data_IF_927336586573
#
_entry.id   IF_927336586573
#
_cell.length_a   1.000
_cell.length_b   1.000
_cell.length_c   1.000
_cell.angle_alpha   90.00
_cell.angle_beta   90.00
_cell.angle_gamma   90.00
#
_symmetry.space_group_name_H-M   'P 1'
#
loop_
_entity.id
_entity.type
_entity.pdbx_description
1 polymer ?
#
# COMPACT_ATOMS: atom_id res chain seq x y z
N UNK A 1 36.43 21.33 -3.17
CA UNK A 1 36.12 22.12 -4.79
C UNK A 1 35.39 20.99 -5.86
N UNK A 2 34.25 20.60 -5.90
CA UNK A 2 33.77 19.90 -6.43
C UNK A 2 32.37 20.20 -6.38
N UNK A 3 31.47 20.77 -6.79
CA UNK A 3 30.04 21.62 -6.71
C UNK A 3 29.11 19.87 -7.59
N UNK A 4 28.44 19.31 -6.55
CA UNK A 4 27.51 18.70 -7.30
C UNK A 4 26.34 19.49 -7.27
N UNK A 5 25.65 19.97 -8.24
CA UNK A 5 24.43 21.05 -8.35
C UNK A 5 23.30 20.36 -8.50
N UNK A 6 23.13 20.34 -7.67
CA UNK A 6 21.52 19.95 -7.06
C UNK A 6 20.79 20.55 -8.46
N UNK A 7 19.56 19.13 -9.78
CA UNK A 7 19.32 20.11 -10.76
C UNK A 7 18.25 21.19 -10.12
N UNK A 8 18.45 22.11 -10.21
CA UNK A 8 17.31 23.52 -9.90
C UNK A 8 16.31 23.39 -10.88
N UNK A 9 15.00 22.62 -10.99
CA UNK A 9 14.31 22.56 -11.86
C UNK A 9 13.08 22.27 -10.81
N UNK A 10 12.80 22.46 -9.84
CA UNK A 10 11.56 22.93 -9.06
C UNK A 10 10.50 23.33 -9.48
N UNK A 11 9.73 23.02 -10.76
CA UNK A 11 8.28 23.99 -10.31
C UNK A 11 8.04 24.27 -9.20
N UNK A 12 7.52 25.01 -8.41
CA UNK A 12 6.95 25.61 -7.18
C UNK A 12 6.00 25.14 -7.70
N UNK A 13 5.29 24.86 -6.63
CA UNK A 13 3.96 24.17 -6.71
C UNK A 13 3.39 25.13 -5.41
N UNK A 14 3.89 26.36 -4.87
CA UNK A 14 3.84 27.70 -4.43
C UNK A 14 2.63 27.96 -5.84
N UNK A 15 1.35 28.42 -5.39
CA UNK A 15 0.20 29.26 -6.58
C UNK A 15 -0.32 28.51 -7.42
N UNK A 16 0.08 27.36 -6.83
CA UNK A 16 -0.94 26.19 -7.71
C UNK A 16 -2.01 27.02 -8.79
N UNK A 17 -2.79 27.63 -8.24
CA UNK A 17 -4.22 28.53 -8.20
C UNK A 17 -4.06 29.73 -9.36
N UNK A 18 -2.57 29.92 -9.59
CA UNK A 18 -1.94 30.38 -11.03
C UNK A 18 -2.63 29.73 -12.14
N UNK A 19 -3.25 30.76 -12.84
CA UNK A 19 -3.65 30.41 -14.23
C UNK A 19 -2.48 29.56 -15.09
N UNK A 20 -1.53 29.86 -15.38
CA UNK A 20 -0.66 29.44 -16.19
C UNK A 20 0.25 28.20 -15.06
N UNK A 21 0.42 28.36 -13.97
CA UNK A 21 0.29 27.18 -13.36
C UNK A 21 -0.62 26.03 -13.55
N UNK A 22 -1.94 26.47 -13.22
CA UNK A 22 -2.77 25.31 -13.32
C UNK A 22 -3.05 24.70 -14.66
N UNK A 23 -2.61 25.71 -15.75
CA UNK A 23 -2.71 25.39 -17.09
C UNK A 23 -1.81 23.89 -17.35
N UNK A 24 -0.49 23.88 -17.17
CA UNK A 24 0.26 22.83 -16.98
C UNK A 24 -0.17 21.81 -16.97
N UNK A 25 -1.10 21.54 -15.57
CA UNK A 25 -1.81 20.13 -15.68
C UNK A 25 -3.14 19.71 -15.71
N UNK A 26 -3.90 21.17 -16.43
CA UNK A 26 -5.11 20.91 -16.24
C UNK A 26 -5.78 19.37 -17.21
N UNK A 27 -5.23 18.93 -17.97
CA UNK A 27 -5.03 17.47 -19.32
C UNK A 27 -5.49 16.37 -17.73
N UNK A 28 -4.10 16.61 -16.74
CA UNK A 28 -4.22 15.37 -16.20
C UNK A 28 -5.39 15.71 -15.20
N UNK A 29 -5.55 17.02 -14.54
CA UNK A 29 -6.68 16.86 -13.68
C UNK A 29 -8.02 16.75 -14.41
N UNK A 30 -8.30 16.95 -15.63
CA UNK A 30 -9.23 16.33 -16.19
C UNK A 30 -9.11 14.82 -16.67
N UNK A 31 -8.22 14.31 -16.33
CA UNK A 31 -8.11 12.78 -16.68
C UNK A 31 -8.82 12.01 -15.31
N UNK A 32 -8.02 13.11 -14.55
CA UNK A 32 -8.54 12.82 -12.87
C UNK A 32 -10.12 12.28 -13.11
N UNK A 33 -10.94 13.67 -13.46
CA UNK A 33 -12.18 13.46 -13.17
C UNK A 33 -12.85 12.41 -13.83
N UNK A 34 -12.05 12.15 -15.24
CA UNK A 34 -12.93 11.04 -15.64
C UNK A 34 -12.78 9.56 -15.41
N UNK A 35 -11.24 9.64 -14.77
CA UNK A 35 -11.26 8.22 -14.11
C UNK A 35 -12.06 7.60 -12.73
N UNK A 36 -12.37 9.26 -11.94
CA UNK A 36 -13.42 8.92 -10.93
C UNK A 36 -14.39 8.05 -11.38
N UNK A 37 -15.16 8.77 -12.82
CA UNK A 37 -16.24 8.42 -13.13
C UNK A 37 -15.90 6.85 -13.87
N UNK A 38 -15.21 6.72 -14.25
CA UNK A 38 -15.29 5.57 -15.50
C UNK A 38 -14.56 3.90 -13.86
N UNK A 39 -14.25 4.93 -12.67
CA UNK A 39 -13.89 3.63 -11.37
C UNK A 39 -15.17 3.14 -10.71
N UNK A 40 -16.16 4.77 -10.60
CA UNK A 40 -17.47 4.33 -9.79
C UNK A 40 -18.64 3.54 -10.82
N UNK A 41 -18.30 3.62 -12.27
CA UNK A 41 -19.11 2.79 -12.67
C UNK A 41 -18.44 1.35 -13.33
N UNK A 42 -17.26 0.73 -13.04
CA UNK A 42 -17.02 -0.11 -12.79
C UNK A 42 -17.50 -0.59 -11.36
N UNK A 43 -17.48 -0.35 -10.42
CA UNK A 43 -17.70 -1.15 -8.69
C UNK A 43 -19.12 -1.17 -9.22
N UNK A 44 -20.18 -0.07 -9.53
CA UNK A 44 -21.90 -0.13 -9.78
C UNK A 44 -21.83 -1.41 -10.77
N UNK A 45 -21.29 -1.90 -11.80
CA UNK A 45 -21.47 -2.85 -12.91
C UNK A 45 -21.21 -4.56 -12.34
N UNK A 46 -19.91 -4.04 -11.36
CA UNK A 46 -19.57 -4.94 -10.54
C UNK A 46 -20.30 -5.61 -9.02
N UNK A 47 -21.86 -4.68 -8.75
CA UNK A 47 -22.11 -4.96 -8.07
C UNK A 47 -21.80 -4.53 -6.44
N UNK A 48 -20.54 -4.01 -6.14
CA UNK A 48 -20.03 -2.98 -5.22
C UNK A 48 -20.66 -1.53 -4.87
N UNK A 49 -20.73 -1.58 -3.40
CA UNK A 49 -21.73 -0.45 -2.88
C UNK A 49 -20.58 0.09 -2.77
N UNK A 50 -20.77 1.47 -2.64
CA UNK A 50 -19.59 2.43 -2.14
C UNK A 50 -20.37 2.99 -0.82
N UNK A 51 -19.14 2.81 0.04
CA UNK A 51 -19.23 3.07 1.60
C UNK A 51 -18.22 4.47 1.82
N UNK A 52 -18.74 4.77 3.19
CA UNK A 52 -18.26 6.25 3.28
C UNK A 52 -17.38 5.75 5.34
N UNK A 53 -16.46 5.66 5.61
CA UNK A 53 -15.71 5.94 6.35
C UNK A 53 -15.53 6.81 7.95
N UNK A 54 -15.40 7.12 9.15
CA UNK A 54 -14.53 8.30 9.66
C UNK A 54 -13.38 8.08 8.95
N UNK A 55 -12.88 9.60 8.88
CA UNK A 55 -11.25 9.58 8.81
C UNK A 55 -10.66 9.93 10.00
N UNK A 56 -11.56 9.69 11.21
CA UNK A 56 -11.24 10.79 12.77
C UNK A 56 -11.46 9.00 13.00
N UNK A 57 -9.89 8.06 13.98
CA UNK A 57 -10.46 6.96 13.92
C UNK A 57 -9.42 7.14 15.91
N UNK A 58 -9.84 6.39 16.33
CA UNK A 58 -8.76 5.92 17.99
C UNK A 58 -7.40 5.15 17.41
N UNK A 59 -7.44 4.32 16.33
CA UNK A 59 -6.41 3.64 15.98
C UNK A 59 -6.38 4.52 14.32
N UNK A 60 -5.13 5.11 13.74
CA UNK A 60 -5.20 4.94 12.36
C UNK A 60 -4.87 3.85 11.83
N UNK A 61 -4.20 2.59 12.37
CA UNK A 61 -3.73 1.67 11.67
C UNK A 61 -2.73 1.06 12.79
N UNK A 62 -2.61 -0.04 12.43
CA UNK A 62 -1.00 -0.37 13.18
C UNK A 62 0.36 -0.99 12.53
N UNK A 63 0.89 -0.24 11.16
CA UNK A 63 2.16 -0.43 10.60
C UNK A 63 2.93 0.43 10.90
N UNK A 64 3.98 -0.52 11.23
CA UNK A 64 5.06 0.24 12.24
C UNK A 64 5.56 1.42 11.56
N UNK A 65 6.26 1.46 10.36
CA UNK A 65 6.80 2.45 9.66
C UNK A 65 5.91 3.48 9.44
N UNK A 66 4.68 3.99 9.11
CA UNK A 66 3.49 5.03 9.11
C UNK A 66 3.06 5.91 10.00
N UNK A 67 3.60 6.71 9.96
CA UNK A 67 2.87 7.79 11.09
C UNK A 67 1.71 8.92 11.04
N UNK A 68 0.62 8.61 11.93
CA UNK A 68 -0.57 9.51 11.51
C UNK A 68 -0.05 10.72 11.85
N UNK A 69 -1.23 11.64 11.37
CA UNK A 69 -1.83 12.71 11.90
C UNK A 69 -2.45 12.76 12.88
N UNK A 70 -2.26 13.32 14.51
CA UNK A 70 -2.74 13.39 15.58
C UNK A 70 -3.92 14.71 15.50
N UNK A 71 -4.82 14.85 16.34
CA UNK A 71 -6.06 15.28 16.80
C UNK A 71 -6.23 15.19 17.87
N UNK A 72 -7.57 16.29 18.71
CA UNK A 72 -8.28 16.36 19.77
C UNK A 72 -9.52 16.35 19.14
N UNK A 73 -10.52 15.88 19.66
CA UNK A 73 -12.14 15.86 19.61
C UNK A 73 -12.12 16.42 20.80
N UNK A 74 -12.43 18.07 20.78
CA UNK A 74 -13.45 18.55 22.36
C UNK A 74 -14.19 18.50 22.28
N UNK A 75 -14.09 17.79 24.00
CA UNK A 75 -15.57 17.65 24.77
C UNK A 75 -16.10 18.29 25.64
N UNK A 76 -16.70 18.29 26.56
CA UNK A 76 -16.86 18.65 27.45
C UNK A 76 -15.88 18.92 28.70
N UNK A 77 -15.76 20.35 29.73
CA UNK A 77 -14.33 20.26 29.78
C UNK A 77 -13.84 19.30 30.99
N UNK A 78 -12.75 18.63 30.23
CA UNK A 78 -11.92 17.28 30.81
C UNK A 78 -12.27 16.55 29.76
N UNK A 79 -13.03 16.58 28.91
CA UNK A 79 -13.01 14.52 28.27
C UNK A 79 -13.05 14.78 26.99
N UNK A 80 -11.45 15.53 26.37
CA UNK A 80 -10.99 15.71 24.88
C UNK A 80 -10.76 14.22 24.72
N UNK A 81 -10.84 13.49 23.89
CA UNK A 81 -10.80 12.39 23.00
C UNK A 81 -9.35 12.87 22.41
N UNK A 82 -8.30 12.08 22.59
CA UNK A 82 -7.34 11.61 21.32
C UNK A 82 -7.85 10.76 20.04
N UNK A 83 -7.44 11.31 18.97
CA UNK A 83 -8.21 10.85 17.69
C UNK A 83 -7.05 10.96 16.80
N UNK A 84 -6.72 10.38 15.62
CA UNK A 84 -5.76 10.79 14.22
C UNK A 84 -6.77 10.14 12.93
N UNK A 85 -6.18 10.90 12.33
CA UNK A 85 -6.58 11.08 11.16
C UNK A 85 -6.24 9.47 10.51
N UNK A 86 -7.18 8.53 9.69
CA UNK A 86 -6.77 7.63 9.40
C UNK A 86 -5.35 7.26 8.18
N UNK A 87 -4.74 6.09 8.26
CA UNK A 87 -3.87 5.75 7.01
C UNK A 87 -4.49 5.24 5.91
N UNK A 88 -5.44 4.63 6.07
CA UNK A 88 -6.01 3.68 5.57
C UNK A 88 -7.57 3.44 5.93
N UNK A 89 -9.02 3.66 5.41
CA UNK A 89 -9.99 3.36 5.84
C UNK A 89 -10.33 1.62 6.27
N UNK A 90 -9.26 0.81 6.24
CA UNK A 90 -9.41 -0.67 6.04
C UNK A 90 -10.16 -0.94 7.31
N UNK A 91 -9.87 -0.79 8.50
CA UNK A 91 -10.50 -1.11 10.15
C UNK A 91 -11.87 -1.01 9.74
N UNK A 92 -12.48 0.02 9.62
CA UNK A 92 -13.79 0.45 9.51
C UNK A 92 -14.53 -0.47 8.46
N UNK A 93 -13.83 -0.35 7.49
CA UNK A 93 -14.76 -1.45 6.15
C UNK A 93 -14.27 -2.97 6.64
N UNK A 94 -13.84 -3.24 7.40
CA UNK A 94 -13.58 -4.51 7.59
C UNK A 94 -14.70 -4.95 8.87
N UNK A 95 -14.81 -4.11 9.70
CA UNK A 95 -16.14 -3.61 10.07
C UNK A 95 -17.93 -3.59 9.85
N UNK A 96 -17.64 -3.26 8.35
CA UNK A 96 -18.89 -3.09 7.82
C UNK A 96 -19.20 -5.06 7.33
N UNK A 97 -17.86 -5.39 6.64
CA UNK A 97 -18.16 -6.42 6.17
C UNK A 97 -18.68 -7.76 7.63
N UNK A 98 -18.14 -7.60 8.74
CA UNK A 98 -18.66 -8.08 10.26
C UNK A 98 -20.00 -8.13 10.33
N UNK A 99 -20.43 -6.66 9.36
CA UNK A 99 -21.65 -6.45 10.00
C UNK A 99 -22.92 -6.68 8.55
N UNK A 100 -22.25 -7.51 7.56
CA UNK A 100 -22.91 -8.30 6.67
C UNK A 100 -23.04 -7.97 5.74
N UNK A 101 -21.58 -6.72 5.28
CA UNK A 101 -21.64 -6.11 3.97
C UNK A 101 -20.49 -7.66 3.17
N UNK A 102 -20.88 -7.38 1.87
CA UNK A 102 -20.33 -8.39 1.46
C UNK A 102 -19.13 -8.13 0.30
N UNK A 103 -19.64 -6.55 -0.82
CA UNK A 103 -19.02 -5.86 -1.81
C UNK A 103 -19.08 -4.57 -1.61
N UNK A 104 -17.85 -3.98 -1.10
CA UNK A 104 -18.08 -2.87 -0.74
C UNK A 104 -16.87 -2.21 -1.54
N UNK A 105 -16.22 -0.45 -1.77
CA UNK A 105 -15.57 -0.27 -1.94
C UNK A 105 -15.10 1.39 -1.51
N UNK A 106 -14.62 1.99 -1.16
CA UNK A 106 -14.61 3.38 -0.83
C UNK A 106 -13.41 4.24 -1.53
N UNK A 107 -13.62 5.32 -2.00
CA UNK A 107 -12.56 6.03 -2.51
C UNK A 107 -11.94 7.29 -1.75
N UNK A 108 -11.40 7.22 -1.04
CA UNK A 108 -11.63 7.91 0.32
C UNK A 108 -9.85 8.69 0.42
N UNK A 109 -10.50 9.83 1.22
CA UNK A 109 -8.54 10.69 1.37
C UNK A 109 -7.63 10.13 2.90
N UNK A 110 -6.73 10.00 2.10
CA UNK A 110 -6.17 9.28 3.46
C UNK A 110 -4.71 9.91 3.86
N UNK A 111 -4.21 9.82 4.72
CA UNK A 111 -3.23 10.82 5.73
C UNK A 111 -2.31 10.40 6.47
N UNK A 112 -0.83 10.54 5.98
CA UNK A 112 0.46 10.05 6.08
C UNK A 112 1.04 11.17 6.90
N UNK A 113 1.83 11.06 7.76
CA UNK A 113 2.53 12.26 8.39
C UNK A 113 4.21 11.78 7.87
N UNK A 114 4.46 12.97 6.94
CA UNK A 114 6.14 12.86 6.84
C UNK A 114 6.63 12.25 5.46
N UNK A 115 5.17 11.23 4.64
CA UNK A 115 5.49 11.17 3.82
C UNK A 115 5.64 12.38 2.46
N UNK A 116 6.64 12.40 2.12
CA UNK A 116 6.46 13.57 0.52
C UNK A 116 7.77 13.57 -0.15
N UNK A 117 7.38 13.02 -1.29
CA UNK A 117 8.21 12.78 -2.75
C UNK A 117 7.55 12.92 -3.82
N UNK A 118 8.25 12.80 -5.09
CA UNK A 118 7.44 12.28 -6.64
C UNK A 118 6.68 11.75 -5.97
N UNK A 119 5.81 10.76 -5.60
CA UNK A 119 5.19 9.75 -5.58
C UNK A 119 4.90 9.72 -4.36
N UNK A 120 4.51 10.42 -3.26
CA UNK A 120 4.09 10.80 -2.23
C UNK A 120 3.57 11.97 -1.38
N UNK A 121 2.52 12.05 -0.73
CA UNK A 121 2.38 13.12 -0.40
C UNK A 121 1.16 13.14 0.49
N UNK A 122 1.45 13.90 1.86
CA UNK A 122 1.03 13.79 3.07
C UNK A 122 -0.79 13.71 3.49
N UNK A 123 -1.16 14.16 2.01
CA UNK A 123 -2.73 13.95 2.01
C UNK A 123 -3.06 13.34 0.63
N UNK A 124 -3.51 12.49 0.14
CA UNK A 124 -3.50 11.58 -1.13
C UNK A 124 -5.13 10.54 -0.94
N UNK A 125 -5.11 10.06 -2.36
CA UNK A 125 -6.31 9.66 -2.29
C UNK A 125 -6.27 8.45 -2.45
N UNK A 126 -6.75 7.17 -1.76
CA UNK A 126 -6.62 5.49 -1.72
C UNK A 126 -8.40 5.22 -2.03
N UNK A 127 -8.04 4.28 -3.60
CA UNK A 127 -9.05 3.48 -3.63
C UNK A 127 -8.88 2.15 -2.41
N UNK A 128 -10.15 1.73 -1.68
CA UNK A 128 -9.85 0.95 -1.05
C UNK A 128 -11.32 -0.43 -1.45
N UNK A 129 -11.18 -1.22 -1.39
CA UNK A 129 -12.41 -2.29 -1.69
C UNK A 129 -12.06 -3.99 -1.42
N UNK A 130 -13.45 -4.51 -1.08
CA UNK A 130 -13.38 -5.65 -0.06
C UNK A 130 -14.86 -6.48 -0.39
N UNK A 131 -13.99 -8.10 -1.00
CA UNK A 131 -14.99 -8.41 -1.15
C UNK A 131 -14.82 -10.24 -0.58
N UNK A 132 -16.28 -10.79 0.10
CA UNK A 132 -16.10 -11.92 1.06
C UNK A 132 -16.36 -13.28 -0.22
N UNK A 133 -16.18 -14.22 0.08
CA UNK A 133 -15.89 -15.52 -0.52
C UNK A 133 -15.21 -15.45 -2.17
N UNK A 134 -13.81 -14.72 -1.70
CA UNK A 134 -13.03 -14.52 -3.04
C UNK A 134 -11.76 -15.02 -2.45
N UNK A 135 -11.03 -15.06 -3.25
CA UNK A 135 -9.12 -15.63 -3.23
C UNK A 135 -8.90 -14.51 -3.25
N UNK A 136 -7.55 -13.81 -2.91
CA UNK A 136 -6.61 -13.16 -3.30
C UNK A 136 -6.32 -12.96 -4.42
N UNK A 137 -6.05 -13.97 -5.57
CA UNK A 137 -6.08 -14.18 -7.06
C UNK A 137 -7.25 -13.94 -7.91
N UNK A 138 -8.34 -13.99 -7.14
CA UNK A 138 -9.67 -13.52 -8.30
C UNK A 138 -9.33 -12.07 -7.73
N UNK A 139 -9.32 -11.30 -6.54
CA UNK A 139 -9.07 -9.89 -6.55
C UNK A 139 -8.06 -9.15 -7.22
N UNK A 140 -7.03 -9.90 -7.60
CA UNK A 140 -5.52 -9.34 -8.44
C UNK A 140 -6.35 -9.51 -10.28
N UNK A 141 -6.88 -10.49 -10.20
CA UNK A 141 -7.76 -10.54 -11.68
C UNK A 141 -8.58 -9.31 -12.08
N UNK A 142 -9.55 -8.94 -10.97
CA UNK A 142 -10.06 -8.49 -10.58
C UNK A 142 -9.45 -6.74 -10.56
N UNK A 143 -8.70 -6.36 -9.99
CA UNK A 143 -7.74 -5.14 -10.05
C UNK A 143 -7.20 -5.14 -11.31
N UNK A 144 -6.59 -6.09 -12.38
CA UNK A 144 -6.27 -5.90 -13.66
C UNK A 144 -7.57 -5.68 -14.35
N UNK A 145 -8.96 -5.79 -14.12
CA UNK A 145 -9.70 -5.27 -15.06
C UNK A 145 -9.88 -3.77 -14.98
N UNK A 146 -10.53 -3.65 -13.70
CA UNK A 146 -10.51 -2.81 -13.18
C UNK A 146 -9.57 -1.21 -13.66
N UNK A 147 -8.08 -1.31 -13.72
CA UNK A 147 -7.06 -1.02 -14.24
C UNK A 147 -7.07 -0.72 -15.40
N UNK A 148 -7.34 -1.84 -16.26
CA UNK A 148 -8.13 -1.50 -17.94
C UNK A 148 -8.87 -0.58 -18.07
N UNK A 149 -10.41 -0.82 -17.18
CA UNK A 149 -11.23 0.28 -17.69
C UNK A 149 -11.35 1.81 -17.24
N UNK A 150 -10.21 1.70 -16.17
CA UNK A 150 -10.47 3.33 -15.99
C UNK A 150 -8.83 3.94 -16.46
N UNK A 151 -7.68 3.17 -17.12
CA UNK A 151 -6.20 3.51 -17.12
C UNK A 151 -6.76 3.69 -18.71
N UNK A 152 -7.28 2.71 -19.62
CA UNK A 152 -6.85 2.27 -21.11
C UNK A 152 -6.20 0.89 -21.03
N UNK A 153 -5.65 0.30 -22.14
CA UNK A 153 -4.51 0.05 -22.49
C UNK A 153 -3.36 0.20 -22.30
N UNK A 154 -3.25 0.96 -21.96
CA UNK A 154 -1.37 1.78 -21.66
C UNK A 154 -1.49 2.39 -20.51
N UNK A 155 -0.32 2.04 -19.62
CA UNK A 155 0.24 3.05 -18.60
C UNK A 155 1.72 3.24 -18.85
N UNK A 156 2.34 4.80 -18.30
CA UNK A 156 3.32 4.96 -19.02
C UNK A 156 4.05 5.94 -17.73
N UNK A 157 5.20 5.65 -17.50
CA UNK A 157 6.44 6.62 -16.50
C UNK A 157 7.79 6.62 -16.78
N UNK A 158 8.03 7.57 -17.31
CA UNK A 158 9.59 8.21 -17.84
C UNK A 158 9.66 7.01 -18.67
N UNK A 159 10.66 6.43 -18.96
CA UNK A 159 10.87 5.65 -20.12
C UNK A 159 10.18 4.68 -19.83
N UNK A 160 9.23 4.11 -19.10
CA UNK A 160 8.22 2.78 -19.06
C UNK A 160 7.73 2.88 -20.05
N UNK A 161 7.01 2.26 -20.52
CA UNK A 161 5.70 2.19 -21.61
C UNK A 161 5.02 0.30 -20.85
N UNK A 162 3.90 0.35 -20.51
CA UNK A 162 3.50 -1.13 -19.75
C UNK A 162 2.32 -0.96 -20.58
N UNK A 163 1.90 -2.35 -20.81
CA UNK A 163 0.74 -3.07 -21.93
C UNK A 163 -0.36 -3.46 -20.75
N UNK A 164 -1.27 -2.93 -20.43
CA UNK A 164 -2.43 -3.30 -19.43
C UNK A 164 -3.25 -4.24 -19.85
N UNK A 165 -3.24 -4.09 -21.24
CA UNK A 165 -4.41 -5.05 -22.10
C UNK A 165 -3.97 -6.72 -22.44
N UNK A 166 -2.54 -7.08 -21.89
CA UNK A 166 -2.03 -8.01 -22.09
C UNK A 166 -2.30 -9.01 -20.87
N UNK A 167 -1.83 -9.91 -20.53
CA UNK A 167 -2.01 -11.04 -19.83
C UNK A 167 -0.50 -10.27 -18.27
N UNK A 168 -0.85 -10.06 -17.73
CA UNK A 168 -0.11 -9.36 -16.32
C UNK A 168 0.54 -10.66 -15.24
N UNK A 169 1.47 -10.47 -15.22
CA UNK A 169 2.56 -11.88 -14.78
C UNK A 169 2.53 -11.70 -12.74
N UNK A 170 2.57 -13.24 -12.47
CA UNK A 170 2.73 -13.52 -11.19
C UNK A 170 3.69 -14.14 -10.83
N UNK A 171 4.28 -13.56 -9.77
CA UNK A 171 6.12 -13.87 -9.25
C UNK A 171 5.96 -14.23 -7.98
N UNK A 172 5.93 -14.71 -7.27
CA UNK A 172 6.07 -15.35 -5.79
C UNK A 172 7.25 -14.29 -5.42
N UNK A 173 7.43 -13.92 -4.01
CA UNK A 173 8.61 -13.20 -3.78
C UNK A 173 9.95 -14.27 -3.70
N UNK A 174 10.23 -15.48 -3.05
CA UNK A 174 10.40 -16.65 -3.52
C UNK A 174 11.20 -16.49 -4.82
N UNK A 175 10.36 -16.37 -6.01
CA UNK A 175 10.83 -16.75 -7.20
C UNK A 175 11.41 -15.59 -7.57
N UNK A 176 10.63 -14.28 -7.68
CA UNK A 176 11.73 -12.76 -7.02
C UNK A 176 13.03 -12.48 -7.23
N UNK A 177 12.97 -13.28 -5.68
CA UNK A 177 14.35 -13.46 -4.82
C UNK A 177 15.48 -14.07 -5.94
N UNK A 178 15.15 -15.40 -6.06
CA UNK A 178 15.69 -16.58 -7.22
C UNK A 178 15.78 -16.12 -8.50
N UNK A 179 15.35 -15.30 -9.39
CA UNK A 179 15.69 -15.01 -10.26
C UNK A 179 16.74 -13.57 -10.72
N UNK A 180 16.64 -13.17 -9.45
CA UNK A 180 17.31 -11.59 -9.20
C UNK A 180 18.40 -11.78 -8.56
N UNK A 181 18.67 -12.80 -7.49
CA UNK A 181 20.26 -13.15 -7.10
C UNK A 181 20.46 -14.66 -6.66
N UNK A 182 19.87 -15.57 -7.14
CA UNK A 182 19.89 -16.77 -6.65
C UNK A 182 19.66 -17.47 -5.53
N UNK A 183 19.07 -16.33 -4.38
CA UNK A 183 18.76 -16.62 -3.15
C UNK A 183 17.46 -17.49 -2.90
N UNK A 184 17.76 -18.82 -2.24
CA UNK A 184 16.33 -19.14 -1.83
C UNK A 184 16.17 -18.62 -0.12
N UNK A 185 14.96 -17.51 -0.41
CA UNK A 185 14.51 -17.15 0.24
C UNK A 185 14.02 -17.55 1.65
N UNK A 186 12.81 -18.37 1.48
CA UNK A 186 12.52 -19.38 2.11
C UNK A 186 13.48 -20.75 3.31
N UNK A 187 14.30 -20.49 2.66
CA UNK A 187 15.63 -21.28 2.99
C UNK A 187 15.98 -20.85 4.11
N UNK A 188 15.96 -19.89 4.25
CA UNK A 188 16.86 -18.68 5.00
C UNK A 188 16.00 -18.19 6.36
N UNK A 189 14.70 -18.54 6.02
CA UNK A 189 13.81 -18.45 7.10
C UNK A 189 12.94 -20.22 7.85
N UNK A 190 13.92 -20.72 8.36
CA UNK A 190 13.37 -21.97 8.88
C UNK A 190 12.06 -21.72 9.97
N UNK A 191 12.44 -20.82 10.63
CA UNK A 191 11.13 -20.64 11.74
C UNK A 191 10.06 -19.14 10.73
N UNK A 192 9.31 -19.33 10.02
CA UNK A 192 8.42 -18.67 8.89
C UNK A 192 7.91 -17.31 9.63
N UNK A 193 7.47 -17.29 10.80
CA UNK A 193 7.24 -16.39 11.48
C UNK A 193 7.96 -15.33 12.70
N UNK A 194 9.29 -15.81 12.78
CA UNK A 194 10.33 -15.25 13.67
C UNK A 194 11.67 -15.61 13.31
N UNK A 195 12.07 -15.08 11.62
CA UNK A 195 13.36 -15.91 10.72
C UNK A 195 14.36 -15.05 11.42
N UNK A 196 15.67 -16.00 11.53
CA UNK A 196 16.76 -15.99 12.38
C UNK A 196 17.56 -14.86 11.22
N UNK A 197 18.35 -14.10 11.50
CA UNK A 197 19.00 -13.26 10.61
C UNK A 197 20.22 -13.97 9.48
N UNK A 198 21.00 -14.64 10.18
CA UNK A 198 22.24 -14.87 9.70
C UNK A 198 22.63 -16.04 8.25
N UNK A 199 21.39 -17.01 7.96
CA UNK A 199 20.90 -17.61 6.82
C UNK A 199 20.88 -16.11 5.85
N UNK A 200 20.47 -15.56 6.14
CA UNK A 200 19.77 -14.39 4.93
C UNK A 200 21.10 -13.45 5.05
N UNK A 201 21.95 -12.86 6.03
CA UNK A 201 22.95 -11.99 5.63
C UNK A 201 23.79 -12.60 4.85
N UNK A 202 24.22 -14.50 5.34
CA UNK A 202 25.62 -15.29 4.76
C UNK A 202 24.79 -15.34 3.10
N UNK A 203 24.19 -15.00 2.42
CA UNK A 203 22.87 -15.44 1.79
C UNK A 203 23.36 -13.89 0.47
N UNK A 204 23.37 -12.41 1.43
CA UNK A 204 23.58 -11.24 1.06
C UNK A 204 25.11 -10.82 0.72
N UNK A 205 25.76 -11.57 1.48
CA UNK A 205 27.07 -10.83 1.32
C UNK A 205 27.07 -11.93 0.14
N UNK A 206 27.17 -13.03 0.12
CA UNK A 206 26.95 -14.02 -1.41
C UNK A 206 26.74 -13.22 -3.09
N UNK A 207 25.77 -12.05 -2.95
CA UNK A 207 25.63 -11.61 -3.99
C UNK A 207 25.87 -9.67 -3.21
N UNK A 208 26.46 -9.87 -2.60
CA UNK A 208 27.59 -8.05 -3.11
C UNK A 208 25.97 -6.96 -2.03
N UNK A 209 24.98 -7.83 -1.57
CA UNK A 209 24.32 -6.50 -1.22
C UNK A 209 24.82 -6.30 0.36
N UNK A 210 25.34 -5.36 1.09
CA UNK A 210 26.20 -5.03 2.39
C UNK A 210 24.86 -4.83 3.26
N UNK A 211 25.17 -5.72 4.27
CA UNK A 211 24.46 -5.75 5.76
C UNK A 211 24.97 -4.89 6.84
N UNK A 212 24.56 -4.80 7.98
CA UNK A 212 24.76 -4.52 9.20
C UNK A 212 24.79 -5.13 10.39
N UNK A 213 25.52 -5.32 11.42
CA UNK A 213 25.58 -5.96 12.64
C UNK A 213 23.85 -6.14 13.35
N UNK A 214 23.55 -4.79 13.11
CA UNK A 214 22.30 -4.35 13.69
C UNK A 214 21.10 -4.78 13.09
N UNK A 215 21.50 -5.15 11.74
CA UNK A 215 19.95 -5.51 11.02
C UNK A 215 19.43 -6.84 10.98
N UNK A 216 17.86 -6.74 10.94
CA UNK A 216 17.33 -7.56 11.44
C UNK A 216 17.32 -8.29 10.14
N UNK A 217 16.97 -9.84 9.99
CA UNK A 217 16.22 -10.26 8.87
C UNK A 217 14.98 -9.13 7.88
N UNK A 218 14.28 -8.88 8.04
CA UNK A 218 13.61 -7.79 7.06
C UNK A 218 14.32 -6.75 6.84
N UNK A 219 15.09 -5.91 7.63
CA UNK A 219 16.11 -5.36 6.84
C UNK A 219 16.87 -5.53 6.13
N UNK A 220 17.42 -6.99 6.18
CA UNK A 220 18.32 -7.47 4.99
C UNK A 220 17.35 -7.68 3.87
N UNK A 221 15.86 -7.99 3.76
CA UNK A 221 15.26 -8.75 2.88
C UNK A 221 14.81 -7.17 2.43
N UNK A 222 14.21 -6.21 2.71
CA UNK A 222 14.25 -5.36 2.33
C UNK A 222 15.19 -4.33 1.04
N UNK A 223 16.57 -4.23 1.87
CA UNK A 223 17.57 -3.93 1.23
C UNK A 223 17.89 -4.79 -0.06
N UNK A 224 18.12 -5.92 0.04
CA UNK A 224 17.85 -6.85 -1.21
C UNK A 224 17.00 -6.62 -2.36
N UNK A 225 15.78 -6.38 -1.86
CA UNK A 225 14.54 -6.25 -2.84
C UNK A 225 14.61 -4.96 -2.99
N UNK A 226 14.77 -4.14 -2.44
CA UNK A 226 15.42 -2.49 -3.15
C UNK A 226 16.04 -2.37 -4.40
N UNK A 227 17.32 -3.29 -3.58
CA UNK A 227 18.59 -3.41 -4.64
C UNK A 227 18.72 -3.51 -5.85
N UNK A 228 18.19 -5.12 -5.80
CA UNK A 228 17.57 -6.02 -6.76
C UNK A 228 16.69 -6.36 -7.78
N UNK A 229 15.32 -6.23 -6.88
CA UNK A 229 13.83 -6.55 -7.15
C UNK A 229 13.08 -5.47 -7.21
N UNK A 230 13.00 -4.31 -6.81
CA UNK A 230 11.80 -3.67 -7.32
C UNK A 230 12.43 -2.87 -8.45
N UNK A 231 13.41 -2.60 -8.92
CA UNK A 231 13.37 -1.94 -9.92
C UNK A 231 13.07 -2.63 -11.51
N UNK A 232 12.78 -3.91 -11.36
CA UNK A 232 12.79 -4.97 -12.37
C UNK A 232 11.25 -4.88 -12.77
N UNK A 233 10.58 -5.00 -11.27
CA UNK A 233 8.83 -5.17 -11.54
C UNK A 233 7.91 -4.34 -12.13
N UNK A 234 7.00 -4.77 -12.94
CA UNK A 234 6.04 -4.00 -13.69
C UNK A 234 6.39 -3.13 -14.91
N UNK A 235 7.90 -3.34 -15.43
CA UNK A 235 8.70 -2.40 -16.55
C UNK A 235 7.72 -2.43 -17.67
N UNK A 236 7.57 -3.86 -18.16
CA UNK A 236 6.44 -3.51 -19.77
C UNK A 236 5.50 -4.48 -19.73
N UNK A 237 5.01 -5.12 -17.93
CA UNK A 237 4.11 -5.98 -18.13
C UNK A 237 3.71 -5.28 -16.89
N UNK A 238 2.10 -5.21 -16.24
CA UNK A 238 1.99 -5.32 -14.83
C UNK A 238 2.66 -6.55 -14.38
N UNK A 239 3.21 -6.80 -12.44
CA UNK A 239 3.54 -7.72 -12.49
C UNK A 239 3.00 -7.67 -10.85
N UNK A 240 2.27 -8.72 -10.73
CA UNK A 240 1.32 -9.78 -9.45
C UNK A 240 2.76 -9.93 -8.31
N UNK A 241 3.20 -9.23 -7.69
CA UNK A 241 4.21 -10.13 -6.43
C UNK A 241 3.14 -10.77 -5.73
N UNK A 242 3.57 -11.74 -5.09
CA UNK A 242 2.38 -12.36 -4.22
C UNK A 242 3.50 -13.45 -3.31
N UNK A 243 2.83 -13.66 -2.47
CA UNK A 243 3.40 -14.83 -1.59
C UNK A 243 4.71 -14.57 -0.65
N UNK A 244 3.77 -13.61 0.01
CA UNK A 244 5.25 -12.46 0.84
C UNK A 244 5.57 -13.67 1.96
N UNK A 245 6.89 -13.87 2.69
CA UNK A 245 6.99 -14.57 3.71
C UNK A 245 6.12 -14.66 5.03
N UNK A 246 6.10 -15.25 5.98
CA UNK A 246 5.06 -15.90 7.07
C UNK A 246 4.95 -14.21 7.75
N UNK A 247 6.30 -13.74 8.32
CA UNK A 247 7.11 -12.71 8.74
C UNK A 247 6.58 -11.61 8.20
N UNK A 248 6.17 -11.32 7.19
CA UNK A 248 5.70 -9.99 6.30
C UNK A 248 4.33 -10.12 6.08
N UNK A 249 3.46 -11.27 7.04
CA UNK A 249 1.99 -11.22 5.94
C UNK A 249 1.07 -9.88 6.57
N UNK A 250 1.60 -9.01 7.54
CA UNK A 250 0.65 -8.29 7.75
C UNK A 250 -0.60 -8.22 8.10
N UNK A 251 -1.33 -7.87 7.90
CA UNK A 251 -3.10 -8.26 7.50
C UNK A 251 -3.35 -9.43 7.03
N UNK A 252 -2.56 -9.89 5.71
CA UNK A 252 -3.00 -11.47 5.54
C UNK A 252 -2.74 -12.68 5.95
N UNK A 253 -4.01 -13.12 5.94
CA UNK A 253 -3.91 -14.51 6.76
C UNK A 253 -2.44 -15.63 5.88
N UNK A 254 -2.17 -16.61 6.51
CA UNK A 254 -0.95 -17.29 6.25
C UNK A 254 -1.55 -17.82 4.85
N UNK A 255 -0.92 -18.78 3.74
CA UNK A 255 -1.50 -19.20 2.70
C UNK A 255 -2.08 -20.63 3.61
N UNK A 256 -3.31 -20.95 2.89
CA UNK A 256 -3.79 -22.53 3.23
C UNK A 256 -2.86 -23.74 2.71
N UNK A 257 -1.74 -23.28 1.26
CA UNK A 257 -1.08 -24.22 0.56
C UNK A 257 0.27 -24.55 1.07
N UNK A 258 1.21 -23.21 1.52
CA UNK A 258 2.04 -23.05 2.19
C UNK A 258 2.22 -22.11 3.56
N UNK A 259 2.43 -22.46 4.38
CA UNK A 259 2.27 -22.10 5.83
C UNK A 259 3.57 -20.77 6.08
N UNK A 260 4.70 -21.02 5.14
CA UNK A 260 5.99 -20.32 5.27
C UNK A 260 5.75 -18.81 4.97
N UNK A 261 4.52 -18.84 3.66
CA UNK A 261 4.27 -17.77 3.09
C UNK A 261 2.91 -17.12 2.94
N UNK A 262 2.50 -15.94 3.24
CA UNK A 262 1.19 -15.26 3.21
C UNK A 262 0.24 -14.60 1.99
N UNK A 263 -1.47 -15.03 2.42
CA UNK A 263 -1.92 -14.79 0.72
C UNK A 263 -2.14 -12.88 0.63
N UNK A 264 -0.71 -12.37 0.79
CA UNK A 264 -0.49 -10.79 0.66
C UNK A 264 0.16 -10.83 -1.00
N UNK A 265 -0.31 -9.96 -1.98
CA UNK A 265 -0.06 -9.42 -2.97
C UNK A 265 0.32 -7.96 -2.98
N UNK A 266 1.64 -7.48 -3.88
CA UNK A 266 1.21 -6.18 -4.04
C UNK A 266 1.60 -6.23 -5.82
N UNK A 267 1.03 -5.22 -6.40
CA UNK A 267 0.57 -5.00 -7.91
C UNK A 267 1.84 -3.73 -8.33
N UNK A 268 2.77 -3.84 -9.32
CA UNK A 268 3.41 -2.99 -10.00
C UNK A 268 3.05 -2.91 -11.31
N UNK A 269 3.34 -1.27 -11.49
CA UNK A 269 3.09 -0.96 -12.97
C UNK A 269 3.95 0.03 -13.24
N UNK A 270 4.69 0.05 -14.57
CA UNK A 270 5.53 0.99 -14.64
C UNK A 270 6.62 1.29 -13.83
N UNK A 271 7.47 0.10 -13.01
CA UNK A 271 7.47 -0.05 -12.20
C UNK A 271 7.67 1.25 -10.75
N UNK A 272 6.51 1.08 -10.74
CA UNK A 272 5.76 1.97 -9.09
C UNK A 272 4.60 0.89 -8.94
N UNK A 273 5.13 0.82 -7.56
CA UNK A 273 3.92 0.18 -6.35
C UNK A 273 2.52 0.78 -6.97
N UNK A 274 1.82 -0.07 -7.21
CA UNK A 274 0.17 0.71 -7.57
C UNK A 274 -0.72 0.58 -5.90
N UNK A 275 -0.95 -0.86 -5.51
CA UNK A 275 -1.58 -1.33 -4.72
C UNK A 275 -1.03 -2.46 -3.95
N UNK A 276 -1.54 -2.85 -2.71
CA UNK A 276 -1.24 -3.89 -1.59
C UNK A 276 -2.93 -4.61 -1.43
N UNK A 277 -2.35 -5.81 -1.89
CA UNK A 277 -3.91 -6.58 -1.37
C UNK A 277 -3.37 -7.91 -0.03
N UNK A 278 -4.83 -8.77 0.39
CA UNK A 278 -4.84 -9.62 0.99
C UNK A 278 -5.71 -10.49 0.56
N UNK A 279 -5.55 -11.67 0.83
CA UNK A 279 -6.23 -12.65 1.48
C UNK A 279 -6.32 -12.41 3.16
N UNK A 280 -7.66 -11.99 3.32
CA UNK A 280 -8.05 -11.32 4.69
C UNK A 280 -7.56 -12.12 5.85
N UNK A 281 -6.51 -11.37 6.77
CA UNK A 281 -6.63 -12.33 8.46
C UNK A 281 -8.18 -11.97 9.15
N UNK A 282 -8.91 -12.84 9.06
CA UNK A 282 -10.09 -13.01 10.20
C UNK A 282 -10.40 -13.87 11.73
N UNK A 283 -8.77 -14.23 11.78
CA UNK A 283 -8.98 -14.25 13.39
C UNK A 283 -8.48 -13.78 14.31
N UNK A 284 -9.38 -13.25 14.92
CA UNK A 284 -9.28 -12.01 16.24
C UNK A 284 -7.78 -12.43 17.40
N UNK A 285 -7.74 -13.51 17.48
CA UNK A 285 -7.12 -13.64 18.51
C UNK A 285 -4.94 -13.77 17.63
N UNK A 286 -5.26 -14.43 16.52
CA UNK A 286 -3.81 -13.52 15.55
C UNK A 286 -3.66 -12.66 15.50
N UNK A 287 -4.62 -11.90 15.22
CA UNK A 287 -4.77 -10.22 14.67
C UNK A 287 -4.48 -9.67 15.57
N UNK A 288 -4.76 -9.73 17.42
CA UNK A 288 -4.93 -9.17 18.32
C UNK A 288 -2.74 -9.77 18.65
N UNK A 289 -2.57 -10.91 18.61
CA UNK A 289 -0.91 -11.35 18.86
C UNK A 289 0.03 -10.25 17.28
N UNK A 290 -0.15 -10.22 16.49
CA UNK A 290 0.53 -9.39 15.64
C UNK A 290 0.58 -7.90 15.90
N UNK A 291 -0.74 -7.47 15.97
CA UNK A 291 -0.92 -5.45 16.39
C UNK A 291 0.07 -5.47 18.03
N UNK A 292 0.45 -6.75 18.82
CA UNK A 292 0.66 -6.42 20.28
C UNK A 292 2.47 -6.55 19.40
N UNK A 293 2.86 -7.52 18.88
CA UNK A 293 4.31 -7.30 18.12
C UNK A 293 4.51 -5.88 17.19
N UNK A 294 3.35 -5.50 16.16
CA UNK A 294 4.10 -3.88 15.71
C UNK A 294 4.13 -3.13 16.46
N UNK A 295 3.44 -3.07 17.32
CA UNK A 295 3.46 -2.31 18.76
C UNK A 295 4.64 -2.23 19.39
N UNK A 296 5.69 -3.50 19.65
CA UNK A 296 6.53 -3.15 20.42
C UNK A 296 7.59 -2.86 18.93
N UNK A 297 7.65 -3.30 18.33
CA UNK A 297 8.36 -3.10 16.99
C UNK A 297 8.35 -1.77 16.62
N UNK A 298 7.70 -0.97 16.92
CA UNK A 298 7.62 0.70 17.22
C UNK A 298 7.85 1.39 17.95
N UNK A 299 7.57 1.17 19.62
CA UNK A 299 8.36 1.25 20.34
C UNK A 299 9.84 1.08 20.48
N UNK A 300 10.32 0.07 19.91
CA UNK A 300 11.71 -0.31 19.85
C UNK A 300 12.36 0.37 19.24
N UNK A 301 11.95 1.28 17.93
CA UNK A 301 12.03 2.46 17.25
C UNK A 301 12.19 3.43 17.57
N UNK A 302 11.84 3.83 18.68
CA UNK A 302 11.75 4.99 19.43
C UNK A 302 10.35 5.88 19.15
N UNK A 303 9.49 5.08 18.65
CA UNK A 303 8.21 5.81 17.90
C UNK A 303 6.93 5.66 19.58
N UNK A 304 6.08 6.43 19.02
CA UNK A 304 4.95 6.50 20.55
C UNK A 304 3.99 5.09 19.81
N UNK A 305 3.30 4.28 20.90
CA UNK A 305 2.49 3.17 20.98
C UNK A 305 1.28 3.71 20.07
N UNK A 306 0.50 3.30 19.72
CA UNK A 306 -0.45 3.16 18.90
C UNK A 306 -1.53 2.65 19.73
N UNK A 307 -2.81 2.76 19.89
CA UNK A 307 -3.76 2.06 20.82
C UNK A 307 -4.46 0.85 20.15
N UNK A 308 -4.65 -0.13 20.16
CA UNK A 308 -5.35 -0.90 19.40
C UNK A 308 -6.91 -0.87 19.50
N UNK A 309 -7.52 -0.87 18.08
CA UNK A 309 -9.06 -0.85 17.74
C UNK A 309 -9.48 -2.41 18.63
N UNK A 310 -9.92 -2.14 19.79
CA UNK A 310 -10.59 -3.26 20.14
C UNK A 310 -11.43 -3.35 20.14
N UNK A 311 -12.70 -2.72 19.20
CA UNK A 311 -13.90 -2.85 18.83
C UNK A 311 -13.62 -3.47 17.01
N UNK A 312 -12.54 -3.45 16.12
CA UNK A 312 -12.41 -4.26 15.05
C UNK A 312 -11.81 -5.51 15.65
N UNK A 313 -11.37 -5.53 16.41
CA UNK A 313 -10.85 -7.47 17.28
C UNK A 313 -12.54 -7.88 17.54
N UNK A 314 -12.89 -6.95 18.03
CA UNK A 314 -14.44 -7.81 18.60
C UNK A 314 -15.68 -7.94 17.33
N UNK A 315 -14.87 -6.96 15.88
CA UNK A 315 -15.87 -7.24 15.29
C UNK A 315 -15.33 -8.50 13.92
N UNK A 316 -14.32 -8.76 14.61
CA UNK A 316 -13.86 -9.71 13.60
C UNK A 316 -14.16 -11.12 14.92
N UNK A 317 -14.27 -11.07 15.69
CA UNK A 317 -14.31 -12.22 16.90
C UNK A 317 -15.82 -12.47 16.55
N UNK A 318 -16.68 -11.54 15.85
CA UNK A 318 -18.02 -11.82 15.76
C UNK A 318 -18.26 -12.85 14.52
N UNK A 319 -17.56 -12.80 13.47
CA UNK A 319 -17.33 -13.51 12.58
C UNK A 319 -17.48 -12.47 11.06
N UNK A 320 -15.95 -12.86 10.24
CA UNK A 320 -16.17 -12.04 8.52
C UNK A 320 -15.90 -13.34 7.48
N UNK A 321 -16.35 -13.77 6.95
CA UNK A 321 -16.30 -14.64 5.93
C UNK A 321 -15.08 -14.41 5.43
N UNK A 322 -14.38 -15.18 4.91
CA UNK A 322 -13.35 -15.54 4.20
C UNK A 322 -13.19 -14.21 3.48
N UNK A 323 -12.41 -13.29 2.84
CA UNK A 323 -12.54 -12.32 2.18
C UNK A 323 -11.15 -11.79 1.69
N UNK A 324 -11.11 -11.29 0.76
CA UNK A 324 -10.02 -10.01 0.02
C UNK A 324 -10.12 -8.59 0.34
N UNK A 325 -8.77 -8.25 0.42
CA UNK A 325 -9.19 -6.74 0.03
C UNK A 325 -8.33 -5.60 -0.25
N UNK A 326 -8.01 -4.97 -0.69
CA UNK A 326 -7.10 -4.42 -1.74
C UNK A 326 -7.37 -2.69 -1.28
N UNK A 327 -5.99 -2.31 -1.25
CA UNK A 327 -5.65 -1.06 -1.37
C UNK A 327 -4.80 -0.48 -2.09
N UNK A 328 -5.46 0.53 -3.26
CA UNK A 328 -5.09 1.19 -4.54
C UNK A 328 -4.87 2.85 -4.29
N UNK A 329 -3.41 2.81 -4.62
CA UNK A 329 -3.24 4.40 -5.03
C UNK A 329 -3.54 5.13 -6.20
N UNK A 330 -4.69 5.81 -5.67
CA UNK A 330 -6.18 6.22 -6.92
C UNK A 330 -4.60 7.49 -7.85
N UNK A 331 -3.97 8.12 -6.74
CA UNK A 331 -3.22 9.38 -7.35
C UNK A 331 -2.20 8.41 -8.18
N UNK A 332 -1.56 7.80 -7.96
CA UNK A 332 -0.28 6.77 -8.63
C UNK A 332 -1.34 6.26 -10.11
N UNK A 333 -2.27 5.74 -9.67
CA UNK A 333 -2.51 5.25 -10.49
C UNK A 333 -3.45 6.45 -12.00
N UNK A 334 -3.87 7.42 -12.17
CA UNK A 334 -3.65 8.90 -12.64
C UNK A 334 -2.10 9.25 -12.85
N UNK A 335 -1.08 9.34 -12.41
CA UNK A 335 -0.22 9.58 -12.93
C UNK A 335 0.55 8.67 -13.73
N UNK A 336 -0.07 7.41 -13.50
CA UNK A 336 0.39 5.82 -14.89
C UNK A 336 -0.90 6.15 -16.09
N UNK A 337 -1.81 6.84 -16.25
CA UNK A 337 -2.89 7.03 -16.85
C UNK A 337 -1.91 7.94 -17.65
N UNK A 338 -1.75 9.33 -16.89
CA UNK A 338 -1.38 10.07 -17.84
C UNK A 338 -0.45 10.77 -18.03
N UNK A 339 0.87 9.52 -17.80
CA UNK A 339 2.32 10.15 -17.58
C UNK A 339 2.85 11.21 -16.70
N UNK A 340 1.98 11.31 -15.88
CA UNK A 340 2.67 12.71 -14.95
C UNK A 340 3.90 12.18 -14.34
N UNK A 341 5.13 12.99 -14.08
CA UNK A 341 6.20 12.62 -13.20
C UNK A 341 5.88 12.40 -11.65
N UNK A 342 5.26 13.53 -10.80
CA UNK A 342 5.36 14.42 -9.56
C UNK A 342 3.41 13.95 -9.51
N UNK A 343 2.98 13.62 -8.27
CA UNK A 343 2.08 13.23 -7.92
C UNK A 343 0.94 14.61 -7.54
N UNK A 344 1.68 15.70 -7.18
CA UNK A 344 1.37 16.85 -7.31
C UNK A 344 0.84 17.93 -9.05
N UNK A 345 1.05 17.13 -9.25
CA UNK A 345 0.78 17.15 -11.00
C UNK A 345 -0.70 16.75 -11.57
N UNK A 346 -1.39 15.75 -10.54
CA UNK A 346 -2.54 14.83 -10.50
C UNK A 346 -3.48 15.28 -9.37
N UNK A 347 -2.85 16.13 -8.36
CA UNK A 347 -3.85 16.93 -7.39
C UNK A 347 -4.52 18.25 -7.69
N UNK A 348 -5.48 18.41 -7.51
CA UNK A 348 -6.30 19.88 -7.65
C UNK A 348 -5.57 20.58 -6.93
N UNK A 349 -5.29 20.49 -5.96
CA UNK A 349 -4.43 21.48 -4.58
C UNK A 349 -4.53 20.65 -3.65
N UNK A 350 -2.53 20.56 -3.82
CA UNK A 350 -1.87 19.85 -3.25
C UNK A 350 -1.49 20.68 -1.36
N UNK A 351 -1.37 19.66 -0.69
CA UNK A 351 -1.03 20.12 0.76
C UNK A 351 0.30 21.34 0.48
N UNK A 352 0.26 22.82 1.03
CA UNK A 352 1.30 23.59 1.28
C UNK A 352 2.58 22.56 2.00
N UNK A 353 3.68 23.20 0.85
CA UNK A 353 5.05 23.15 1.43
C UNK A 353 5.75 23.46 2.51
N UNK A 354 6.41 23.06 3.40
CA UNK A 354 7.04 23.32 4.48
C UNK A 354 8.08 24.34 3.96
N UNK A 355 8.79 24.00 3.17
CA UNK A 355 10.36 25.11 2.61
C UNK A 355 9.78 26.99 2.26
#
# INVERSE_FOLDING_TARGET
MSQNETPQGGRNVENWWRPVVFEQRADHLVRRADMVKSLRAFFDRNGYVEVETPALQLSPGMEPHLSAFETRLIGSPGDDLLLYLHTSPEFAMKKLLAAGMHRIFQLARVYRNGERSAKHHPEFTMLEWYRTRTTWRELADETAELVRAVCGSVARRGENICDLAGPWEFVSVQEAFQRATGIDLLATAPEPLFPGTDALRFAADGVGVRTDDADTWEDIFFRIFLERIEPGLGTETPTVLHSYPASMAALARLSPEDARVSDRFEIFVCGMELANGYGELTDAKEQRARFAEMTKQRVAQGRSAMSMDEEFLAALESGIPDCAGIALGFDRLVMLATGAERIEDVLWAPVVNLD
#
